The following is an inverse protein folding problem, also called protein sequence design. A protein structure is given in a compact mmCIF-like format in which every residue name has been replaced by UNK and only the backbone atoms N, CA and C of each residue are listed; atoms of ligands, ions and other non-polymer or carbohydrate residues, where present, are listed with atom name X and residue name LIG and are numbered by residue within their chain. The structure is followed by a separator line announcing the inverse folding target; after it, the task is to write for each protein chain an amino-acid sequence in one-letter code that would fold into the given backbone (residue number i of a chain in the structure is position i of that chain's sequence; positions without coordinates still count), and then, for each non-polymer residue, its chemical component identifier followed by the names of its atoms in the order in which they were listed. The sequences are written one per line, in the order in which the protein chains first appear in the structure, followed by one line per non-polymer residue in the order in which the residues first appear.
data_IF_423700973465
#
_entry.id   IF_423700973465
#
_cell.length_a   1.000
_cell.length_b   1.000
_cell.length_c   1.000
_cell.angle_alpha   90.00
_cell.angle_beta   90.00
_cell.angle_gamma   90.00
#
_symmetry.space_group_name_H-M   'P 1'
#
loop_
_entity.id
_entity.type
_entity.pdbx_description
1 polymer ?
#
# COMPACT_ATOMS: atom_id res chain seq x y z
N UNK A 1 30.99 22.00 37.45
CA UNK A 1 29.55 21.32 37.49
C UNK A 1 28.95 21.67 35.77
N UNK A 2 29.82 20.01 35.21
CA UNK A 2 29.32 19.87 33.71
C UNK A 2 27.96 19.68 33.49
N UNK A 3 27.24 20.41 32.63
CA UNK A 3 25.79 20.24 32.33
C UNK A 3 25.61 20.18 31.02
N UNK A 4 24.98 18.98 30.81
CA UNK A 4 24.63 19.21 29.40
C UNK A 4 23.10 20.51 28.89
N UNK A 5 23.78 20.77 27.55
CA UNK A 5 22.90 22.29 27.55
C UNK A 5 21.34 21.36 26.67
N UNK A 6 20.59 22.25 26.90
CA UNK A 6 19.14 21.70 26.85
C UNK A 6 18.66 21.80 25.15
N UNK A 7 20.02 22.75 24.13
CA UNK A 7 19.82 23.15 22.93
C UNK A 7 20.48 21.58 21.99
N UNK A 8 19.52 20.89 22.23
CA UNK A 8 19.32 19.59 21.33
C UNK A 8 18.45 19.46 20.77
N UNK A 9 18.55 19.04 18.93
CA UNK A 9 18.28 18.97 18.05
C UNK A 9 18.14 17.62 17.54
N UNK A 10 17.02 17.10 17.43
CA UNK A 10 16.99 15.90 16.75
C UNK A 10 16.27 16.40 15.41
N UNK A 11 17.87 16.12 14.41
CA UNK A 11 17.45 16.51 12.87
C UNK A 11 16.67 14.94 12.44
N UNK A 12 15.64 15.44 11.07
CA UNK A 12 15.47 14.48 10.21
C UNK A 12 16.53 14.15 9.22
N UNK A 13 16.50 12.96 9.13
CA UNK A 13 17.62 12.07 8.77
C UNK A 13 18.03 12.65 7.21
N UNK A 14 19.56 13.07 6.51
CA UNK A 14 19.80 12.81 5.26
C UNK A 14 19.44 11.42 4.94
N UNK A 15 18.98 11.57 3.81
CA UNK A 15 19.71 10.07 3.08
C UNK A 15 21.14 10.14 2.32
N UNK A 16 21.75 9.45 3.08
CA UNK A 16 22.92 8.74 2.94
C UNK A 16 22.70 7.51 1.81
N UNK A 17 22.87 8.01 0.56
CA UNK A 17 23.27 6.72 -0.79
C UNK A 17 23.95 6.37 -0.22
N UNK A 18 23.48 4.32 -0.32
CA UNK A 18 24.88 3.43 -0.01
C UNK A 18 26.05 3.67 -1.03
N UNK A 19 26.79 3.49 -0.48
CA UNK A 19 28.02 3.34 -0.82
C UNK A 19 28.43 2.84 -2.07
N UNK A 20 29.10 3.37 -3.17
CA UNK A 20 29.44 2.01 -4.29
C UNK A 20 30.39 1.06 -3.36
N UNK A 21 30.04 -0.31 -3.95
CA UNK A 21 30.88 -1.47 -3.98
C UNK A 21 32.18 -0.93 -4.25
N UNK A 22 33.20 -0.70 -3.94
CA UNK A 22 34.42 -0.80 -4.51
C UNK A 22 35.23 -1.37 -6.09
N UNK A 23 35.55 -1.14 -7.04
CA UNK A 23 35.78 -1.56 -7.85
C UNK A 23 37.15 -0.69 -8.50
N UNK A 24 38.39 -1.74 -8.74
CA UNK A 24 39.91 -1.25 -8.38
C UNK A 24 39.76 -0.01 -9.52
N UNK A 25 40.15 0.88 -9.62
CA UNK A 25 41.47 1.65 -10.42
C UNK A 25 41.48 3.41 -10.31
N UNK A 26 43.19 3.76 -9.70
CA UNK A 26 43.61 5.36 -9.78
C UNK A 26 43.65 5.82 -10.83
N UNK A 27 43.09 6.70 -11.15
CA UNK A 27 43.36 7.90 -12.09
C UNK A 27 43.46 9.20 -11.25
N UNK A 28 44.36 9.22 -11.30
CA UNK A 28 45.38 11.03 -10.63
C UNK A 28 45.28 12.01 -11.69
N UNK A 29 44.68 12.97 -11.10
CA UNK A 29 44.82 14.27 -12.10
C UNK A 29 44.81 15.13 -10.78
N UNK A 30 46.21 15.75 -11.21
CA UNK A 30 47.12 16.36 -10.03
C UNK A 30 46.86 18.28 -10.67
N UNK A 31 45.94 18.89 -10.36
CA UNK A 31 46.93 20.38 -10.16
C UNK A 31 46.54 21.76 -11.42
N UNK A 32 45.64 22.77 -10.55
CA UNK A 32 45.81 24.34 -10.81
C UNK A 32 44.43 24.78 -10.08
N UNK A 33 44.91 25.76 -9.91
CA UNK A 33 45.42 26.82 -9.20
C UNK A 33 44.23 27.96 -9.32
N UNK A 34 44.05 28.47 -8.12
CA UNK A 34 43.14 29.56 -8.04
C UNK A 34 43.40 30.95 -8.91
N UNK A 35 42.67 32.14 -8.82
CA UNK A 35 41.56 32.60 -8.15
C UNK A 35 40.69 33.73 -8.54
N UNK A 36 39.39 34.74 -8.23
CA UNK A 36 38.92 35.65 -8.44
C UNK A 36 37.80 36.15 -9.71
N UNK A 37 36.91 36.53 -9.75
CA UNK A 37 36.01 37.73 -9.49
C UNK A 37 34.72 37.87 -9.18
N UNK A 38 34.93 38.75 -8.25
CA UNK A 38 33.54 39.41 -7.77
C UNK A 38 33.03 40.04 -8.98
N UNK A 39 31.29 40.07 -9.03
CA UNK A 39 30.19 41.32 -9.32
C UNK A 39 28.80 40.72 -9.25
N UNK A 40 27.94 40.51 -8.85
CA UNK A 40 27.38 42.24 -8.19
C UNK A 40 25.96 41.81 -7.78
N UNK A 41 25.45 42.46 -6.65
CA UNK A 41 24.41 43.16 -6.29
C UNK A 41 23.13 43.13 -7.32
N UNK A 42 22.28 42.55 -6.54
CA UNK A 42 20.61 42.75 -7.21
C UNK A 42 19.62 42.04 -5.98
N UNK A 43 19.63 42.55 -4.77
CA UNK A 43 17.97 42.30 -3.78
C UNK A 43 17.40 42.72 -5.09
N UNK A 44 16.10 42.58 -4.13
CA UNK A 44 14.93 43.36 -4.63
C UNK A 44 13.60 42.72 -3.55
N UNK A 45 13.64 43.21 -2.82
CA UNK A 45 12.97 43.65 -1.63
C UNK A 45 10.84 43.11 -2.31
N UNK A 46 10.28 42.69 -0.97
CA UNK A 46 9.11 42.27 -1.04
C UNK A 46 8.28 43.94 -1.03
N UNK A 47 7.27 43.43 -1.58
CA UNK A 47 5.64 43.73 -1.34
C UNK A 47 4.86 43.27 -0.50
N UNK A 48 4.84 43.44 1.32
CA UNK A 48 3.63 43.16 1.41
C UNK A 48 2.23 43.69 0.92
N UNK A 49 0.94 42.93 0.54
CA UNK A 49 -0.14 43.97 0.36
C UNK A 49 -1.09 43.17 1.28
N UNK A 50 -1.15 43.48 2.38
CA UNK A 50 -2.79 43.42 2.93
C UNK A 50 -3.79 43.84 1.80
N UNK A 51 -5.23 43.05 1.71
CA UNK A 51 -5.94 42.85 0.85
C UNK A 51 -7.50 42.08 1.67
N UNK A 52 -7.90 42.84 2.34
CA UNK A 52 -9.16 42.64 2.45
C UNK A 52 -10.37 42.81 1.35
N UNK A 53 -10.93 41.64 1.38
CA UNK A 53 -12.32 41.83 0.63
C UNK A 53 -13.55 40.84 0.72
N UNK A 54 -14.08 41.34 1.33
CA UNK A 54 -15.69 40.56 1.75
C UNK A 54 -16.18 40.42 -0.13
N UNK A 55 -16.70 38.91 -0.25
CA UNK A 55 -17.67 39.22 -1.47
C UNK A 55 -18.66 38.14 -0.46
N UNK A 56 -20.17 38.47 -0.31
CA UNK A 56 -21.17 37.78 0.22
C UNK A 56 -22.51 37.72 -1.09
N UNK A 57 -22.44 36.83 -1.27
CA UNK A 57 -23.79 36.39 -2.03
C UNK A 57 -23.62 34.83 -2.73
N UNK A 58 -24.84 34.36 -3.03
CA UNK A 58 -25.76 33.67 -3.05
C UNK A 58 -26.46 32.56 -2.88
N UNK A 59 -27.03 31.92 -1.78
CA UNK A 59 -27.97 30.45 -2.14
C UNK A 59 -29.09 30.98 -2.39
N UNK A 60 -29.33 29.92 -3.71
CA UNK A 60 -30.58 30.25 -3.83
C UNK A 60 -31.20 28.72 -3.63
N UNK A 61 -32.29 29.15 -2.70
CA UNK A 61 -33.37 28.20 -2.82
C UNK A 61 -34.16 27.45 -3.95
N UNK A 62 -34.28 26.60 -3.93
CA UNK A 62 -35.67 25.82 -5.04
C UNK A 62 -36.24 24.49 -4.15
N UNK A 63 -37.35 24.82 -3.65
CA UNK A 63 -38.77 24.12 -3.68
C UNK A 63 -38.51 23.38 -4.85
N UNK A 64 -39.35 22.03 -4.37
CA UNK A 64 -40.53 21.64 -4.80
C UNK A 64 -40.00 20.33 -6.19
N UNK A 65 -41.07 18.92 -5.60
CA UNK A 65 -42.04 18.10 -6.48
C UNK A 65 -41.13 16.66 -6.86
N UNK A 66 -42.01 16.18 -5.87
CA UNK A 66 -42.59 14.96 -6.50
C UNK A 66 -41.84 13.60 -7.20
N UNK A 67 -42.21 12.39 -6.80
CA UNK A 67 -42.83 11.54 -7.33
C UNK A 67 -42.82 9.96 -6.94
N UNK A 68 -43.24 9.75 -5.65
CA UNK A 68 -43.92 7.75 -5.60
C UNK A 68 -44.30 7.18 -6.84
N UNK A 69 -43.35 6.44 -7.58
CA UNK A 69 -43.67 5.77 -8.77
C UNK A 69 -44.07 4.60 -8.23
N UNK A 70 -45.14 3.83 -8.35
CA UNK A 70 -45.52 2.92 -8.04
C UNK A 70 -44.63 2.11 -9.44
N UNK A 71 -44.40 0.82 -8.92
CA UNK A 71 -43.98 -0.39 -10.18
C UNK A 71 -43.97 -1.96 -9.55
N UNK A 72 -45.30 -2.04 -10.13
CA UNK A 72 -45.65 -3.70 -10.46
C UNK A 72 -45.22 -3.95 -11.45
N UNK A 73 -44.21 -5.36 -11.77
CA UNK A 73 -44.72 -6.18 -12.50
C UNK A 73 -43.36 -7.15 -12.29
N UNK A 74 -44.35 -8.58 -12.25
CA UNK A 74 -43.91 -9.97 -12.33
C UNK A 74 -42.04 -10.46 -12.39
N UNK A 75 -41.82 -11.79 -11.32
CA UNK A 75 -40.85 -12.58 -11.70
C UNK A 75 -42.03 -14.60 -11.35
N UNK A 76 -42.96 -14.55 -12.06
CA UNK A 76 -43.72 -15.67 -11.80
C UNK A 76 -42.63 -16.72 -11.66
N UNK A 77 -42.15 -17.64 -10.46
CA UNK A 77 -41.80 -18.81 -10.61
C UNK A 77 -42.53 -19.94 -10.53
N UNK A 78 -43.32 -20.07 -11.19
CA UNK A 78 -44.22 -21.74 -11.53
C UNK A 78 -43.93 -22.48 -10.68
N UNK A 79 -44.76 -22.84 -9.57
CA UNK A 79 -45.59 -24.10 -8.97
C UNK A 79 -46.75 -24.33 -8.63
N UNK A 80 -47.21 -25.61 -9.30
CA UNK A 80 -48.27 -26.27 -8.41
C UNK A 80 -49.62 -25.43 -9.10
N UNK A 81 -50.15 -25.94 -10.17
CA UNK A 81 -51.38 -26.24 -10.54
C UNK A 81 -51.87 -27.84 -11.37
N UNK A 82 -51.99 -28.42 -10.46
CA UNK A 82 -52.77 -30.23 -11.05
C UNK A 82 -54.18 -29.50 -10.88
N UNK A 83 -54.42 -29.08 -12.15
CA UNK A 83 -55.59 -28.81 -12.54
C UNK A 83 -56.42 -29.98 -13.34
N UNK A 84 -57.13 -31.07 -12.31
CA UNK A 84 -57.64 -31.87 -13.06
C UNK A 84 -58.96 -31.84 -13.57
N UNK A 85 -59.15 -31.23 -14.44
CA UNK A 85 -60.42 -30.63 -15.36
C UNK A 85 -60.96 -30.76 -16.26
N UNK A 86 -61.72 -32.10 -16.44
CA UNK A 86 -63.14 -32.73 -17.77
C UNK A 86 -62.04 -33.33 -19.02
N UNK A 87 -61.98 -34.27 -19.10
CA UNK A 87 -62.29 -35.23 -20.28
C UNK A 87 -63.74 -35.18 -20.55
N UNK A 88 -64.50 -34.27 -21.79
CA UNK A 88 -65.37 -34.40 -22.66
C UNK A 88 -65.90 -36.00 -22.94
N UNK A 89 -66.77 -36.17 -22.44
CA UNK A 89 -67.37 -37.46 -22.97
C UNK A 89 -68.30 -37.21 -24.00
N UNK A 90 -67.82 -37.31 -25.15
CA UNK A 90 -68.50 -36.79 -26.40
C UNK A 90 -69.12 -38.71 -27.01
N UNK A 91 -70.50 -38.50 -26.34
CA UNK A 91 -70.81 -40.06 -27.05
C UNK A 91 -70.54 -40.74 -29.02
N UNK A 92 -71.19 -41.69 -29.27
CA UNK A 92 -71.35 -41.61 -30.45
C UNK A 92 -72.23 -41.57 -30.90
N UNK A 93 -71.63 -40.43 -31.61
CA UNK A 93 -72.72 -39.45 -32.63
C UNK A 93 -72.00 -38.94 -34.19
N UNK A 94 -72.34 -39.77 -34.98
CA UNK A 94 -72.12 -39.42 -36.80
C UNK A 94 -71.57 -40.79 -37.38
N UNK A 95 -71.91 -41.39 -37.84
CA UNK A 95 -72.04 -42.17 -39.17
C UNK A 95 -71.82 -40.77 -40.27
N UNK A 96 -70.25 -39.97 -40.29
CA UNK A 96 -70.77 -39.39 -41.68
C UNK A 96 -70.10 -40.37 -42.72
N UNK A 97 -71.56 -40.75 -43.61
CA UNK A 97 -71.54 -41.17 -44.53
C UNK A 97 -70.96 -40.40 -45.84
N UNK A 98 -69.65 -40.46 -46.25
CA UNK A 98 -68.86 -39.88 -47.41
C UNK A 98 -69.89 -40.57 -48.50
N UNK A 99 -70.36 -40.32 -50.02
CA UNK A 99 -70.37 -40.93 -50.76
C UNK A 99 -69.25 -41.83 -51.76
N UNK A 100 -70.20 -42.89 -52.29
CA UNK A 100 -69.12 -43.91 -52.38
C UNK A 100 -67.76 -43.73 -53.44
N UNK A 101 -66.60 -44.17 -52.74
CA UNK A 101 -65.20 -44.13 -53.55
C UNK A 101 -64.17 -43.67 -52.87
N UNK A 102 -64.38 -43.64 -51.47
CA UNK A 102 -62.97 -43.55 -51.07
C UNK A 102 -62.67 -44.50 -49.70
N UNK A 103 -61.70 -45.58 -50.22
CA UNK A 103 -61.41 -46.19 -49.74
C UNK A 103 -60.54 -46.33 -48.12
N UNK A 104 -61.29 -46.53 -47.11
CA UNK A 104 -61.07 -47.00 -45.90
C UNK A 104 -60.01 -47.14 -45.22
N UNK A 105 -59.24 -47.35 -46.00
CA UNK A 105 -57.24 -47.68 -45.30
C UNK A 105 -56.99 -46.61 -46.08
N UNK A 106 -56.39 -45.59 -44.81
CA UNK A 106 -55.42 -44.49 -45.92
C UNK A 106 -54.16 -45.14 -46.47
N UNK A 107 -53.74 -44.72 -47.09
CA UNK A 107 -52.37 -45.26 -47.58
C UNK A 107 -51.27 -45.10 -46.66
N UNK A 108 -50.29 -46.31 -46.41
CA UNK A 108 -49.31 -46.19 -45.40
C UNK A 108 -48.76 -44.45 -45.91
N UNK A 109 -48.54 -43.91 -45.02
CA UNK A 109 -47.98 -42.67 -44.63
C UNK A 109 -46.08 -43.03 -44.82
N UNK A 110 -45.76 -42.27 -45.94
CA UNK A 110 -44.41 -42.72 -46.24
C UNK A 110 -43.05 -42.45 -45.23
N UNK A 111 -42.21 -43.82 -44.74
CA UNK A 111 -41.38 -43.44 -43.98
C UNK A 111 -40.39 -41.78 -43.76
N UNK A 112 -41.54 -40.95 -43.26
CA UNK A 112 -40.48 -39.61 -43.56
C UNK A 112 -39.26 -40.25 -42.18
N UNK A 113 -37.76 -39.61 -42.68
CA UNK A 113 -36.89 -39.89 -41.86
C UNK A 113 -37.12 -39.09 -40.55
N UNK A 114 -36.95 -40.18 -39.21
CA UNK A 114 -37.00 -39.75 -37.82
C UNK A 114 -35.78 -39.18 -38.07
N UNK A 115 -35.40 -37.95 -37.68
CA UNK A 115 -33.91 -37.30 -37.36
C UNK A 115 -33.72 -37.95 -36.15
N UNK A 116 -32.45 -38.45 -36.02
CA UNK A 116 -31.66 -39.19 -35.13
C UNK A 116 -31.86 -38.52 -33.80
N UNK A 117 -32.37 -39.06 -32.83
CA UNK A 117 -32.28 -38.40 -31.21
C UNK A 117 -30.74 -37.84 -31.02
N UNK A 118 -30.44 -36.73 -30.85
CA UNK A 118 -29.24 -36.56 -30.83
C UNK A 118 -28.88 -37.42 -29.11
N UNK A 119 -27.44 -37.97 -29.43
CA UNK A 119 -26.79 -38.60 -28.96
C UNK A 119 -25.86 -37.67 -27.75
N UNK A 120 -26.46 -37.62 -26.28
CA UNK A 120 -25.53 -37.03 -25.77
C UNK A 120 -24.21 -37.36 -26.45
N UNK A 121 -23.31 -36.02 -26.73
CA UNK A 121 -22.16 -36.31 -27.33
C UNK A 121 -21.01 -36.27 -26.44
N UNK A 122 -20.56 -37.59 -25.94
CA UNK A 122 -19.45 -37.65 -24.96
C UNK A 122 -18.41 -36.61 -25.22
N UNK A 123 -18.16 -35.49 -24.04
CA UNK A 123 -17.45 -34.56 -24.02
C UNK A 123 -16.01 -35.60 -24.45
N UNK A 124 -15.21 -34.71 -25.81
CA UNK A 124 -13.66 -35.87 -25.97
C UNK A 124 -13.35 -35.73 -24.82
N UNK A 125 -12.47 -36.94 -24.62
CA UNK A 125 -11.18 -36.29 -23.72
C UNK A 125 -10.22 -35.28 -23.63
N UNK A 126 -10.03 -34.66 -24.82
CA UNK A 126 -9.20 -33.75 -25.51
C UNK A 126 -10.22 -32.34 -24.51
N UNK A 127 -11.26 -32.07 -25.01
CA UNK A 127 -12.47 -31.47 -24.14
C UNK A 127 -12.36 -30.95 -22.12
N UNK A 128 -12.02 -32.22 -21.81
CA UNK A 128 -11.89 -32.17 -20.61
C UNK A 128 -10.33 -32.02 -20.69
N UNK A 129 -9.37 -32.34 -20.77
CA UNK A 129 -7.81 -31.87 -20.90
C UNK A 129 -7.86 -30.58 -20.92
N UNK A 130 -8.39 -30.14 -22.13
CA UNK A 130 -8.18 -28.76 -22.14
C UNK A 130 -8.89 -27.55 -21.16
N UNK A 131 -10.36 -28.02 -20.19
CA UNK A 131 -10.61 -27.48 -19.52
C UNK A 131 -9.90 -27.79 -18.30
N UNK A 132 -9.40 -28.98 -17.78
CA UNK A 132 -8.39 -29.08 -16.67
C UNK A 132 -7.36 -27.91 -17.17
N UNK A 133 -6.55 -28.21 -18.07
CA UNK A 133 -5.27 -27.42 -18.36
C UNK A 133 -5.80 -26.11 -18.43
N UNK A 134 -7.16 -25.28 -18.41
CA UNK A 134 -7.73 -24.10 -18.13
C UNK A 134 -7.65 -23.96 -17.28
N UNK A 135 -8.19 -24.67 -16.59
CA UNK A 135 -8.89 -24.39 -15.04
C UNK A 135 -7.45 -24.34 -13.74
N UNK A 136 -6.18 -25.19 -14.27
CA UNK A 136 -4.73 -24.96 -13.56
C UNK A 136 -4.09 -23.68 -13.90
N UNK A 137 -4.06 -23.00 -15.26
CA UNK A 137 -3.75 -22.14 -15.44
C UNK A 137 -4.78 -20.80 -14.92
N UNK A 138 -5.91 -21.06 -15.13
CA UNK A 138 -6.21 -20.12 -14.08
C UNK A 138 -5.99 -20.18 -12.65
N UNK A 139 -6.44 -21.46 -12.03
CA UNK A 139 -5.28 -21.01 -10.69
C UNK A 139 -3.96 -20.58 -10.50
N UNK A 140 -3.06 -20.95 -11.33
CA UNK A 140 -1.38 -20.49 -11.32
C UNK A 140 -1.87 -19.07 -11.26
N UNK A 141 -2.25 -18.54 -12.41
CA UNK A 141 -2.57 -16.83 -12.66
C UNK A 141 -2.97 -16.23 -11.28
N UNK A 142 -4.59 -16.69 -10.71
CA UNK A 142 -4.88 -16.52 -9.15
C UNK A 142 -3.70 -16.70 -8.01
N UNK A 143 -2.76 -17.50 -8.43
CA UNK A 143 -1.85 -17.89 -7.05
C UNK A 143 -0.69 -16.45 -7.21
N UNK A 144 -0.28 -16.42 -9.00
CA UNK A 144 0.78 -15.71 -8.99
C UNK A 144 0.56 -14.17 -8.57
N UNK A 145 -0.68 -13.71 -9.06
CA UNK A 145 -1.81 -11.87 -8.31
C UNK A 145 -1.76 -12.28 -7.40
N UNK A 146 -2.30 -13.07 -6.78
CA UNK A 146 -2.33 -13.35 -5.06
C UNK A 146 -0.79 -12.92 -4.63
N UNK A 147 -0.11 -13.56 -4.57
CA UNK A 147 1.34 -13.13 -4.14
C UNK A 147 2.01 -12.22 -4.43
N UNK A 148 1.67 -11.97 -6.01
CA UNK A 148 2.09 -10.03 -6.33
C UNK A 148 1.93 -9.07 -5.06
N UNK A 149 0.95 -9.21 -5.23
CA UNK A 149 -0.44 -8.45 -4.44
C UNK A 149 0.21 -8.42 -2.66
N UNK A 150 0.27 -9.86 -1.89
CA UNK A 150 0.77 -10.16 -1.39
C UNK A 150 2.46 -9.10 -1.02
N UNK A 151 2.96 -9.61 -1.51
CA UNK A 151 4.41 -8.86 -1.86
C UNK A 151 4.54 -7.46 -1.56
N UNK A 152 3.35 -6.67 -2.43
CA UNK A 152 3.82 -5.50 -2.31
C UNK A 152 2.84 -4.65 -1.19
N UNK A 153 1.78 -5.53 -0.97
CA UNK A 153 1.86 -5.08 0.81
C UNK A 153 2.37 -5.59 2.14
N UNK A 154 3.13 -6.13 2.05
CA UNK A 154 3.98 -6.45 3.03
C UNK A 154 4.47 -5.58 4.11
N UNK A 155 4.11 -5.16 5.17
CA UNK A 155 4.54 -4.02 6.09
C UNK A 155 6.11 -4.15 6.33
N UNK A 156 6.29 -2.70 6.78
CA UNK A 156 7.35 -2.55 6.93
C UNK A 156 8.06 -3.20 8.47
N UNK A 157 9.13 -3.61 8.58
CA UNK A 157 9.45 -4.18 9.77
C UNK A 157 11.06 -4.51 9.95
N UNK A 158 10.72 -4.16 11.14
CA UNK A 158 12.74 -3.70 11.70
C UNK A 158 13.26 -5.35 11.85
N UNK A 159 14.35 -5.38 11.75
CA UNK A 159 15.31 -6.18 11.51
C UNK A 159 16.05 -5.97 13.16
N UNK A 160 16.77 -5.36 13.11
CA UNK A 160 17.75 -5.03 14.09
C UNK A 160 17.84 -3.35 14.34
N UNK A 161 18.60 -3.19 15.43
CA UNK A 161 18.90 -1.78 15.86
C UNK A 161 19.71 -1.98 16.87
N UNK A 162 20.76 -0.92 16.62
CA UNK A 162 22.21 -0.86 16.86
C UNK A 162 22.50 0.76 17.20
N UNK A 163 22.87 1.27 18.86
CA UNK A 163 23.22 2.31 18.52
C UNK A 163 24.65 2.65 19.11
N UNK A 164 25.37 3.72 18.45
CA UNK A 164 26.81 4.39 18.97
C UNK A 164 26.90 5.65 18.42
N UNK A 165 28.17 5.57 19.37
CA UNK A 165 28.78 7.28 19.02
C UNK A 165 29.03 7.24 17.79
N UNK A 166 29.65 7.55 16.94
CA UNK A 166 30.82 7.14 15.69
C UNK A 166 31.76 8.78 15.97
N UNK A 167 31.55 9.35 16.35
CA UNK A 167 32.58 10.53 16.81
C UNK A 167 32.85 10.56 18.73
N UNK A 168 32.90 9.90 19.79
CA UNK A 168 33.03 10.62 20.92
C UNK A 168 33.64 11.73 21.04
N UNK A 169 33.50 12.24 22.01
CA UNK A 169 33.74 13.69 22.72
C UNK A 169 35.25 13.88 22.69
N UNK A 170 35.78 12.43 22.97
CA UNK A 170 37.30 12.06 24.19
C UNK A 170 37.42 13.76 25.34
N UNK A 171 38.93 13.76 25.02
CA UNK A 171 39.35 15.22 25.98
C UNK A 171 38.93 16.30 25.47
N UNK A 172 38.34 16.96 24.46
CA UNK A 172 37.84 18.09 23.76
C UNK A 172 36.35 18.37 24.81
N UNK A 173 36.77 19.88 25.02
CA UNK A 173 35.50 20.78 25.67
C UNK A 173 34.82 21.30 24.78
N UNK A 174 33.30 21.53 25.21
CA UNK A 174 32.46 22.02 24.87
C UNK A 174 32.36 21.83 23.14
N UNK A 175 31.87 19.99 23.48
CA UNK A 175 31.35 19.32 22.03
C UNK A 175 30.19 19.03 22.00
N UNK A 176 29.66 19.02 20.46
CA UNK A 176 28.23 18.84 19.72
C UNK A 176 28.72 16.74 19.45
N UNK A 177 28.24 15.88 20.28
CA UNK A 177 28.57 14.43 19.31
C UNK A 177 27.13 14.34 18.98
N UNK A 178 27.71 13.14 18.06
CA UNK A 178 26.49 13.08 17.50
C UNK A 178 25.99 11.57 17.81
N UNK A 179 24.46 11.05 18.43
CA UNK A 179 24.55 9.66 18.48
C UNK A 179 23.49 9.33 17.67
N UNK A 180 24.33 7.84 17.02
CA UNK A 180 23.66 7.81 15.54
C UNK A 180 22.93 5.70 15.78
N UNK A 181 21.36 6.07 15.42
CA UNK A 181 20.65 4.70 15.54
C UNK A 181 21.34 4.35 14.79
N UNK A 182 21.61 3.45 13.89
CA UNK A 182 21.51 2.70 12.82
C UNK A 182 19.97 1.40 12.89
N UNK A 183 18.83 1.49 12.06
CA UNK A 183 17.87 0.86 11.91
C UNK A 183 18.05 -0.21 10.52
N UNK A 184 18.30 -1.34 11.18
CA UNK A 184 17.88 -2.31 9.35
C UNK A 184 16.56 -3.05 9.25
N UNK A 185 15.81 -2.71 8.35
CA UNK A 185 14.44 -2.88 7.52
C UNK A 185 14.67 -4.13 6.96
N UNK A 186 13.60 -4.36 6.61
CA UNK A 186 13.06 -5.91 5.84
C UNK A 186 13.09 -4.92 3.97
N UNK A 187 13.11 -3.77 4.08
CA UNK A 187 13.54 -2.96 2.66
C UNK A 187 11.96 -2.89 2.06
N UNK A 188 11.30 -2.91 3.03
CA UNK A 188 9.76 -2.30 2.75
C UNK A 188 9.68 -1.08 2.62
N UNK A 189 8.83 0.11 2.23
CA UNK A 189 8.79 1.05 2.35
C UNK A 189 7.61 1.48 3.65
N UNK A 190 7.65 2.35 4.49
CA UNK A 190 7.02 2.47 5.99
C UNK A 190 7.56 3.93 6.16
N UNK A 191 6.90 3.70 7.64
CA UNK A 191 7.11 4.72 8.58
C UNK A 191 7.40 4.71 9.45
N UNK A 192 9.01 5.24 10.04
CA UNK A 192 9.22 4.46 11.78
C UNK A 192 8.91 5.80 11.85
N UNK A 193 8.36 5.22 13.66
CA UNK A 193 7.76 6.56 14.51
C UNK A 193 8.49 6.11 15.50
N UNK A 194 9.23 7.64 16.11
CA UNK A 194 11.08 6.54 17.14
C UNK A 194 10.68 8.25 17.76
N UNK A 195 11.23 8.14 19.00
CA UNK A 195 11.78 9.32 20.37
C UNK A 195 13.07 9.31 20.86
N UNK A 196 13.66 10.21 20.84
CA UNK A 196 15.38 9.81 21.49
C UNK A 196 14.69 10.18 23.54
N UNK A 197 15.48 9.04 23.86
CA UNK A 197 15.24 9.75 25.72
C UNK A 197 17.07 9.92 25.96
N UNK A 198 16.92 10.47 26.90
CA UNK A 198 18.13 11.12 27.68
C UNK A 198 18.23 10.84 29.33
N UNK A 199 19.23 10.59 29.59
CA UNK A 199 19.05 10.42 30.96
C UNK A 199 19.40 11.87 31.88
N UNK A 200 18.30 11.93 32.27
CA UNK A 200 17.99 13.25 32.45
C UNK A 200 17.20 14.49 32.87
N UNK A 201 16.72 14.13 31.74
CA UNK A 201 15.89 15.24 30.98
C UNK A 201 14.50 14.38 30.50
N UNK A 202 13.43 15.29 30.34
CA UNK A 202 11.77 14.67 29.62
C UNK A 202 12.83 14.18 27.99
N UNK A 203 11.50 13.10 28.04
CA UNK A 203 11.52 12.89 26.24
C UNK A 203 11.36 13.16 25.56
N UNK A 204 12.39 13.41 24.55
CA UNK A 204 12.15 13.87 22.94
C UNK A 204 10.98 14.18 22.86
N UNK A 205 10.69 14.54 21.67
CA UNK A 205 9.52 14.73 20.99
C UNK A 205 9.41 13.39 20.23
N UNK A 206 8.66 12.95 19.60
CA UNK A 206 7.79 11.82 18.79
C UNK A 206 8.05 12.94 17.25
N UNK A 207 9.03 11.75 16.81
CA UNK A 207 9.28 12.08 15.54
C UNK A 207 9.16 11.04 14.05
N UNK A 208 8.70 10.97 13.05
CA UNK A 208 8.31 9.82 12.28
C UNK A 208 9.39 9.90 10.87
N UNK A 209 10.18 9.22 10.75
CA UNK A 209 11.16 8.81 9.56
C UNK A 209 10.60 7.93 8.11
N UNK A 210 10.74 8.22 7.00
CA UNK A 210 9.82 7.77 5.96
C UNK A 210 10.74 7.20 5.23
N UNK A 211 10.53 5.38 5.47
CA UNK A 211 11.75 4.86 4.88
C UNK A 211 11.18 4.55 3.54
N UNK A 212 11.62 4.57 2.39
CA UNK A 212 11.26 4.65 0.79
C UNK A 212 11.50 2.78 0.80
N UNK A 213 11.25 2.28 -0.37
CA UNK A 213 11.36 1.35 -0.80
C UNK A 213 12.71 0.71 -1.55
N UNK A 214 13.19 -0.14 -0.94
CA UNK A 214 14.35 -0.84 -1.16
C UNK A 214 15.46 -0.61 -0.01
N UNK A 215 15.01 0.60 0.83
CA UNK A 215 15.89 1.13 1.74
C UNK A 215 16.11 0.23 2.73
N UNK A 216 16.88 -0.61 3.24
CA UNK A 216 17.18 -1.66 4.11
C UNK A 216 18.34 -0.88 5.89
N UNK A 217 18.40 0.31 5.52
CA UNK A 217 18.90 0.52 6.60
C UNK A 217 19.20 2.16 6.88
N UNK A 218 18.40 2.48 7.92
CA UNK A 218 18.21 4.21 8.03
C UNK A 218 18.34 4.79 9.52
N UNK A 219 19.16 5.85 9.39
CA UNK A 219 20.00 6.20 10.35
C UNK A 219 18.94 7.07 11.08
N UNK A 220 18.83 6.94 12.48
CA UNK A 220 18.47 8.41 13.11
C UNK A 220 19.60 9.33 13.89
N UNK A 221 19.45 10.50 13.85
CA UNK A 221 20.64 11.00 14.81
C UNK A 221 20.02 12.22 16.12
N UNK A 222 20.74 11.66 16.81
CA UNK A 222 20.67 13.05 18.03
C UNK A 222 21.66 13.27 18.33
N UNK A 223 22.05 14.86 18.14
CA UNK A 223 23.12 15.87 18.52
C UNK A 223 22.54 16.34 19.72
N UNK A 224 24.35 16.37 20.47
CA UNK A 224 23.55 16.44 22.05
C UNK A 224 25.38 17.49 22.36
N UNK A 225 24.81 18.47 22.95
CA UNK A 225 25.99 19.22 23.09
C UNK A 225 26.87 19.21 24.59
N UNK A 226 27.66 18.96 24.83
CA UNK A 226 27.99 18.58 26.12
C UNK A 226 28.81 20.48 25.93
N UNK A 227 28.48 20.85 27.70
CA UNK A 227 29.70 22.13 27.70
C UNK A 227 30.31 21.79 29.15
N UNK A 228 31.25 23.16 28.99
CA UNK A 228 31.97 23.19 30.86
C UNK A 228 33.24 22.03 31.49
N UNK A 229 33.51 22.24 32.63
CA UNK A 229 34.63 21.12 32.78
C UNK A 229 34.33 20.07 33.57
N UNK A 230 34.61 19.22 33.60
CA UNK A 230 34.59 17.69 34.59
C UNK A 230 34.59 16.54 33.91
N UNK A 231 34.39 15.49 33.92
CA UNK A 231 33.35 14.42 33.16
C UNK A 231 32.37 13.66 33.81
N UNK A 232 31.33 13.36 32.46
CA UNK A 232 29.87 12.84 32.83
C UNK A 232 29.85 11.74 32.06
N UNK A 233 29.20 11.12 32.25
CA UNK A 233 28.97 9.59 31.32
C UNK A 233 26.97 9.61 31.07
N UNK A 234 26.50 9.97 29.86
CA UNK A 234 25.24 9.93 30.27
C UNK A 234 24.61 9.02 29.22
N UNK A 235 23.32 8.39 29.39
CA UNK A 235 22.82 7.54 28.34
C UNK A 235 22.03 7.94 27.57
N UNK A 236 21.71 7.65 25.82
CA UNK A 236 21.41 7.85 25.05
C UNK A 236 20.60 6.93 24.69
N UNK A 237 18.97 6.67 24.43
CA UNK A 237 18.11 5.58 24.01
C UNK A 237 17.67 5.82 23.45
N UNK A 238 17.39 5.55 21.88
CA UNK A 238 16.27 5.83 21.21
C UNK A 238 15.06 4.20 21.30
N UNK A 239 13.86 5.04 21.16
CA UNK A 239 12.63 4.85 21.87
C UNK A 239 11.84 4.47 20.09
N UNK A 240 11.89 3.33 19.39
CA UNK A 240 11.15 3.07 18.04
C UNK A 240 9.16 2.66 18.87
N UNK A 241 8.51 3.26 18.46
CA UNK A 241 7.53 3.33 18.56
C UNK A 241 6.55 2.30 17.66
N UNK A 242 6.99 2.17 16.35
CA UNK A 242 5.80 1.91 15.10
C UNK A 242 7.18 1.50 14.14
N UNK A 243 7.44 0.89 13.59
CA UNK A 243 5.93 -0.13 13.34
C UNK A 243 5.67 -1.37 14.56
N UNK A 244 7.00 -1.45 14.76
CA UNK A 244 6.88 -2.77 16.50
C UNK A 244 8.01 -1.65 17.49
N UNK A 245 7.73 -2.28 19.05
CA UNK A 245 7.97 -1.22 20.22
C UNK A 245 9.81 -2.01 20.16
N UNK A 246 10.67 -1.37 19.90
CA UNK A 246 11.74 -1.55 20.25
C UNK A 246 12.71 -0.26 20.34
N UNK A 247 13.72 -0.64 21.85
CA UNK A 247 14.41 0.45 22.33
C UNK A 247 15.95 -0.65 22.30
N UNK A 248 16.91 0.22 22.03
CA UNK A 248 17.99 0.32 22.26
C UNK A 248 19.35 1.89 22.59
N UNK A 249 20.16 1.53 23.27
CA UNK A 249 20.95 2.96 23.35
C UNK A 249 22.49 2.39 23.69
N UNK A 250 22.95 3.71 23.88
CA UNK A 250 24.63 3.72 24.22
C UNK A 250 24.44 4.90 25.41
N UNK A 251 26.09 4.48 25.82
CA UNK A 251 27.00 5.45 26.71
C UNK A 251 27.16 6.37 26.09
N UNK A 252 27.37 7.27 26.48
CA UNK A 252 27.89 8.92 26.08
C UNK A 252 28.97 9.37 27.10
N UNK A 253 30.68 9.17 26.73
CA UNK A 253 31.50 9.68 27.82
C UNK A 253 31.82 11.12 27.22
N UNK A 254 31.63 12.26 28.14
CA UNK A 254 31.94 13.58 28.11
C UNK A 254 33.50 13.72 29.26
N UNK A 255 34.76 14.03 28.62
CA UNK A 255 35.40 14.67 29.68
C UNK A 255 36.77 15.77 28.76
N UNK A 256 36.12 16.70 29.89
CA UNK A 256 37.13 17.96 29.19
C UNK A 256 37.91 18.27 30.97
N UNK A 257 39.85 18.65 30.95
CA UNK A 257 40.31 18.83 31.89
C UNK A 257 39.51 20.27 32.04
N UNK A 258 40.08 20.06 33.33
CA UNK A 258 39.59 21.84 34.48
C UNK A 258 41.26 22.49 34.71
#
# INVERSE_FOLDING_TARGET
MTQPDDSTEALPTRHVPPAPAGGDEPTAFLGAGDPTAYLGDAEPTVPASTGERTETLAAPTATRGTATVTGVVAAGTGGERTGALAAPTAGPGGELRFGPGVPSTPPSAPAWPVPPTPRPARPSAWRRFVSVLSGLLTLVLLAAVGLWIWQRLSPLEIVQVSVAVPQPADRRCDVTVDVVATVHTNGRAGVVQYQWLRSGSAPGALLDERVGWGQRTVELTLRWTFSGVGSTTETATVNIVSPAPVQAGTEVTYSCPG
#
